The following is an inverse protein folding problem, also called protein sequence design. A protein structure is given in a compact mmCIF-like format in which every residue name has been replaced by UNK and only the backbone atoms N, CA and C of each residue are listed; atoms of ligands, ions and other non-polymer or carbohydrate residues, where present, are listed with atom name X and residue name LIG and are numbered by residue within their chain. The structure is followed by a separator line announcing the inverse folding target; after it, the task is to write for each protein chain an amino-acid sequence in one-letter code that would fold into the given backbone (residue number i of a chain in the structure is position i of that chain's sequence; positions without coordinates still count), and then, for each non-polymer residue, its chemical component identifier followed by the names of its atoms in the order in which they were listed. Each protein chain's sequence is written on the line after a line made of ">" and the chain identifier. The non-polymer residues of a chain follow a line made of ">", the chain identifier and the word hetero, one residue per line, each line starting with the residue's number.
data_IF_468820467691
#
_entry.id   IF_468820467691
#
_cell.length_a   1.000
_cell.length_b   1.000
_cell.length_c   1.000
_cell.angle_alpha   90.00
_cell.angle_beta   90.00
_cell.angle_gamma   90.00
#
_symmetry.space_group_name_H-M   'P 1'
#
loop_
_entity.id
_entity.type
_entity.pdbx_description
1 polymer ?
#
# COMPACT_ATOMS: atom_id res chain seq x y z
N UNK A 1 4.76 6.35 -15.71
CA UNK A 1 4.90 6.53 -13.69
C UNK A 1 5.93 5.56 -14.26
N UNK A 2 5.92 5.63 -12.82
CA UNK A 2 7.74 4.95 -12.81
C UNK A 2 7.95 3.36 -13.02
N UNK A 3 8.83 3.51 -13.56
CA UNK A 3 9.52 2.29 -14.62
C UNK A 3 9.80 1.36 -13.64
N UNK A 4 9.93 1.68 -12.16
CA UNK A 4 10.49 0.39 -11.87
C UNK A 4 8.93 0.06 -11.17
N UNK A 5 8.10 0.15 -11.88
CA UNK A 5 7.04 -0.91 -11.39
C UNK A 5 6.87 -1.78 -12.52
N UNK A 6 7.29 -1.90 -13.61
CA UNK A 6 7.22 -3.08 -14.58
C UNK A 6 8.35 -3.63 -14.98
N UNK A 7 9.40 -3.07 -14.10
CA UNK A 7 10.94 -4.27 -14.62
C UNK A 7 11.08 -5.17 -13.79
N UNK A 8 10.49 -5.17 -12.71
CA UNK A 8 10.12 -6.17 -11.67
C UNK A 8 9.52 -7.35 -12.43
N UNK A 9 10.50 -8.29 -11.95
CA UNK A 9 9.36 -9.47 -12.14
C UNK A 9 9.64 -10.40 -10.79
N UNK A 10 10.46 -9.54 -9.86
CA UNK A 10 10.23 -10.67 -8.74
C UNK A 10 8.74 -9.77 -7.68
N UNK A 11 8.85 -10.87 -6.76
CA UNK A 11 7.66 -10.58 -5.62
C UNK A 11 8.53 -10.24 -4.45
N UNK A 12 7.83 -8.70 -3.78
CA UNK A 12 8.32 -8.20 -2.67
C UNK A 12 8.48 -10.02 -1.09
N UNK A 13 9.44 -9.55 -0.50
CA UNK A 13 9.09 -10.26 0.63
C UNK A 13 8.08 -9.46 1.29
N UNK A 14 7.29 -10.40 2.62
CA UNK A 14 6.16 -10.57 3.07
C UNK A 14 6.53 -9.31 4.41
N UNK A 15 5.48 -8.46 4.33
CA UNK A 15 5.62 -7.34 5.34
C UNK A 15 6.06 -8.11 6.84
N UNK A 16 6.90 -7.66 7.59
CA UNK A 16 6.89 -7.57 8.86
C UNK A 16 6.17 -7.18 10.03
N UNK A 17 6.12 -5.38 9.88
CA UNK A 17 5.34 -4.85 11.38
C UNK A 17 3.93 -4.39 10.98
N UNK A 18 3.13 -5.76 10.64
CA UNK A 18 2.07 -5.72 10.69
C UNK A 18 0.91 -5.77 12.32
N UNK A 19 -0.25 -4.97 12.15
CA UNK A 19 -1.07 -5.83 13.06
C UNK A 19 -1.84 -6.26 12.23
N UNK A 20 -3.30 -7.03 12.75
CA UNK A 20 -3.98 -7.65 12.35
C UNK A 20 -5.77 -7.15 12.26
N UNK A 21 -5.98 -6.87 11.55
CA UNK A 21 -7.53 -6.60 11.47
C UNK A 21 -8.68 -7.09 12.43
N UNK A 22 -9.54 -6.95 13.32
CA UNK A 22 -9.71 -7.59 14.43
C UNK A 22 -10.81 -8.25 13.96
N UNK A 23 -12.20 -7.31 12.69
CA UNK A 23 -12.86 -7.58 12.74
C UNK A 23 -12.65 -7.90 11.23
N UNK A 24 -13.80 -9.24 10.84
CA UNK A 24 -13.84 -9.90 9.03
C UNK A 24 -15.03 -9.12 8.65
N UNK A 25 -14.43 -8.86 7.07
CA UNK A 25 -15.27 -8.57 6.27
C UNK A 25 -15.70 -9.35 5.74
N UNK A 26 -17.12 -9.47 5.50
CA UNK A 26 -17.33 -10.65 5.20
C UNK A 26 -17.57 -10.30 3.09
N UNK A 27 -16.54 -10.37 2.34
CA UNK A 27 -16.54 -10.27 0.99
C UNK A 27 -17.02 -11.74 0.15
N UNK A 28 -17.89 -11.13 -0.26
CA UNK A 28 -18.53 -11.97 -1.30
C UNK A 28 -17.83 -12.07 -3.14
N UNK A 29 -16.83 -11.05 -3.23
CA UNK A 29 -16.22 -10.64 -4.38
C UNK A 29 -15.39 -11.59 -4.54
N UNK A 30 -15.55 -12.80 -5.23
CA UNK A 30 -14.44 -13.24 -5.56
C UNK A 30 -13.26 -12.95 -6.54
N UNK A 31 -13.81 -12.00 -7.62
CA UNK A 31 -13.17 -11.23 -9.12
C UNK A 31 -12.78 -10.08 -8.34
N UNK A 32 -13.36 -9.27 -7.32
CA UNK A 32 -12.92 -8.07 -7.21
C UNK A 32 -11.90 -8.04 -6.00
N UNK A 33 -11.32 -7.02 -6.18
CA UNK A 33 -10.32 -7.21 -5.19
C UNK A 33 -10.69 -5.52 -4.36
N UNK A 34 -10.63 -5.84 -3.10
CA UNK A 34 -11.05 -4.66 -2.03
C UNK A 34 -9.80 -3.74 -1.71
N UNK A 35 -9.78 -2.66 -2.16
CA UNK A 35 -8.91 -1.79 -2.13
C UNK A 35 -9.21 -0.52 -1.46
N UNK A 36 -8.13 -0.50 -0.09
CA UNK A 36 -8.63 0.79 0.33
C UNK A 36 -8.70 2.30 0.32
N UNK A 37 -9.62 3.10 0.45
CA UNK A 37 -9.65 4.48 -0.39
C UNK A 37 -9.48 5.34 1.11
N UNK A 38 -8.60 6.15 1.17
CA UNK A 38 -8.61 7.62 1.64
C UNK A 38 -8.14 8.55 0.52
N UNK A 39 -7.86 9.58 1.48
CA UNK A 39 -7.44 11.01 0.68
C UNK A 39 -6.35 11.86 1.68
N UNK A 40 -5.92 11.30 2.52
CA UNK A 40 -5.31 11.47 3.86
C UNK A 40 -3.92 10.99 4.53
N UNK A 41 -3.29 10.76 4.66
CA UNK A 41 -2.45 9.84 5.39
C UNK A 41 -1.32 10.51 6.79
N UNK A 42 -1.36 10.60 7.75
CA UNK A 42 -0.51 11.05 8.43
C UNK A 42 0.23 10.15 8.93
N UNK A 43 1.78 9.82 8.34
CA UNK A 43 3.06 8.98 8.56
C UNK A 43 3.04 8.34 9.79
N UNK A 44 2.84 9.31 10.68
CA UNK A 44 2.96 9.38 12.42
C UNK A 44 1.67 8.25 13.32
N UNK A 45 0.61 8.59 12.02
CA UNK A 45 -0.38 7.57 12.92
C UNK A 45 -1.74 7.38 11.55
N UNK A 46 -0.84 6.17 11.10
CA UNK A 46 -1.46 5.74 9.89
C UNK A 46 -2.79 5.03 10.01
N UNK A 47 -3.10 4.70 11.38
CA UNK A 47 -4.48 4.00 11.51
C UNK A 47 -4.25 2.64 10.90
N UNK A 48 -4.91 2.02 10.18
CA UNK A 48 -5.34 0.93 9.54
C UNK A 48 -5.85 1.30 8.01
N UNK A 49 -4.88 2.44 8.08
CA UNK A 49 -5.43 2.51 6.04
C UNK A 49 -4.51 2.06 5.31
N UNK A 50 -3.63 1.45 5.44
CA UNK A 50 -3.18 0.26 4.74
C UNK A 50 -3.02 -0.85 5.15
N UNK A 51 -4.15 -1.66 4.50
CA UNK A 51 -4.74 -2.69 5.19
C UNK A 51 -4.93 -3.57 4.08
N UNK A 52 -5.21 -4.64 4.46
CA UNK A 52 -5.66 -5.87 3.21
C UNK A 52 -6.68 -6.48 3.83
N UNK A 53 -7.69 -6.44 2.84
CA UNK A 53 -8.99 -7.25 3.19
C UNK A 53 -9.16 -8.60 2.70
N UNK A 54 -8.31 -9.03 1.83
CA UNK A 54 -8.73 -9.95 0.53
C UNK A 54 -7.86 -11.23 0.90
N UNK A 55 -8.99 -11.93 0.97
CA UNK A 55 -8.54 -13.52 1.40
C UNK A 55 -7.44 -14.39 -0.09
N UNK A 56 -7.22 -13.85 -0.44
CA UNK A 56 -6.64 -14.24 -2.21
C UNK A 56 -5.98 -13.73 -2.61
N UNK A 57 -5.54 -12.71 -1.97
CA UNK A 57 -4.43 -11.01 -2.63
C UNK A 57 -3.75 -11.02 -1.55
N UNK A 58 -2.41 -10.68 -1.99
CA UNK A 58 -1.28 -10.37 -1.04
C UNK A 58 -1.46 -8.75 -1.68
N UNK A 59 -1.21 -7.83 -0.68
CA UNK A 59 -1.32 -6.32 -1.74
C UNK A 59 0.51 -5.55 -0.75
N UNK A 60 0.94 -4.79 -2.11
CA UNK A 60 2.13 -4.24 -1.89
C UNK A 60 1.47 -2.45 -1.86
N UNK A 61 1.82 -1.84 -0.96
CA UNK A 61 1.65 0.02 -0.43
C UNK A 61 2.80 0.61 -1.26
N UNK A 62 3.37 1.33 -2.18
CA UNK A 62 4.39 2.46 -2.39
C UNK A 62 3.46 3.79 -2.65
N UNK A 63 4.22 4.66 -1.81
CA UNK A 63 4.33 5.80 -1.31
C UNK A 63 4.85 6.79 -2.49
N UNK A 64 4.40 7.54 -3.35
CA UNK A 64 5.42 8.27 -4.42
C UNK A 64 4.89 9.86 -3.81
N UNK A 65 6.27 10.61 -3.95
CA UNK A 65 5.85 11.94 -3.91
C UNK A 65 5.54 12.60 -5.47
N UNK A 66 4.27 13.54 -5.31
CA UNK A 66 3.84 13.53 -6.55
C UNK A 66 4.68 14.28 -7.73
N UNK A 67 4.95 15.57 -6.84
CA UNK A 67 6.33 16.72 -7.57
C UNK A 67 7.26 16.39 -8.07
N UNK A 68 7.75 14.93 -7.09
CA UNK A 68 9.43 14.52 -7.75
C UNK A 68 9.15 13.28 -8.68
N UNK A 69 7.87 12.55 -8.25
CA UNK A 69 7.70 10.82 -8.66
C UNK A 69 8.85 10.25 -7.84
N UNK A 70 8.93 10.92 -7.02
CA UNK A 70 10.08 9.49 -5.99
C UNK A 70 9.42 8.96 -4.91
N UNK A 71 10.16 7.86 -5.30
CA UNK A 71 9.57 6.44 -4.20
C UNK A 71 9.86 6.42 -3.01
N UNK A 72 9.01 7.16 -1.82
CA UNK A 72 9.61 7.13 -0.92
C UNK A 72 9.23 6.50 0.34
N UNK A 73 8.37 5.59 -0.11
CA UNK A 73 7.89 4.20 1.00
C UNK A 73 7.07 3.07 -0.18
N UNK A 74 7.74 1.83 0.31
CA UNK A 74 7.42 0.74 -0.40
C UNK A 74 7.50 -0.38 0.69
N UNK A 75 6.40 -1.07 0.40
CA UNK A 75 5.60 -2.11 1.76
C UNK A 75 6.43 -3.54 0.95
N UNK A 76 6.59 -4.50 1.61
CA UNK A 76 6.84 -5.60 1.44
C UNK A 76 5.20 -5.99 1.21
N UNK A 77 4.95 -7.51 0.75
CA UNK A 77 3.56 -8.27 0.95
C UNK A 77 2.76 -8.44 2.38
N UNK A 78 1.59 -7.21 2.06
CA UNK A 78 0.65 -7.45 3.25
C UNK A 78 -0.16 -8.15 3.20
N UNK A 79 -0.49 -9.17 3.98
CA UNK A 79 -1.36 -10.39 4.02
C UNK A 79 -2.56 -10.13 4.49
N UNK A 80 -3.64 -10.73 3.93
CA UNK A 80 -4.69 -11.01 4.31
C UNK A 80 -5.27 -10.61 5.75
N UNK A 81 -5.88 -9.38 5.98
CA UNK A 81 -6.35 -9.34 7.22
C UNK A 81 -5.06 -8.73 8.57
N UNK A 82 -4.32 -8.16 7.31
CA UNK A 82 -3.29 -7.43 8.21
C UNK A 82 -3.51 -5.98 7.87
N UNK A 83 -2.82 -4.89 8.42
CA UNK A 83 -2.37 -3.52 8.27
C UNK A 83 -0.84 -3.10 8.79
N UNK A 84 -0.52 -2.06 8.14
CA UNK A 84 0.74 -1.26 8.25
C UNK A 84 0.50 -0.85 9.77
N UNK A 85 1.45 -0.74 10.68
CA UNK A 85 1.49 -0.25 11.72
C UNK A 85 2.20 1.34 11.72
N UNK A 86 3.33 1.04 11.27
CA UNK A 86 4.93 1.96 11.27
C UNK A 86 4.92 2.23 9.76
N UNK A 87 5.38 3.11 9.26
CA UNK A 87 5.53 3.58 7.78
C UNK A 87 7.08 4.78 7.96
N UNK A 88 7.93 4.11 7.94
CA UNK A 88 9.37 4.40 7.93
C UNK A 88 9.34 5.13 6.79
N UNK A 89 10.03 6.41 6.30
CA UNK A 89 10.07 6.77 4.37
C UNK A 89 11.63 6.36 4.37
N UNK A 90 11.91 6.40 2.67
CA UNK A 90 13.40 5.96 2.91
C UNK A 90 13.71 7.62 2.36
N UNK A 91 13.22 8.47 2.63
CA UNK A 91 14.38 10.01 2.46
C UNK A 91 13.44 10.60 3.73
N UNK A 92 14.25 12.00 4.11
CA UNK A 92 13.79 12.98 4.78
C UNK A 92 12.68 13.84 3.88
N UNK A 93 11.56 13.66 4.30
CA UNK A 93 10.54 14.29 3.49
C UNK A 93 9.97 15.96 4.60
N UNK A 94 10.33 16.75 3.77
CA UNK A 94 9.19 18.43 4.42
C UNK A 94 8.15 17.86 5.20
N UNK A 95 8.44 18.41 6.38
CA UNK A 95 7.30 18.46 7.18
C UNK A 95 5.91 19.00 6.75
N UNK A 96 4.67 18.67 7.36
CA UNK A 96 3.67 18.92 6.77
C UNK A 96 3.11 18.28 5.97
N UNK A 97 1.85 18.90 5.27
CA UNK A 97 1.45 18.01 4.26
C UNK A 97 1.76 18.36 2.53
N UNK A 98 2.10 17.05 2.04
CA UNK A 98 2.76 17.18 0.51
C UNK A 98 1.74 15.83 0.23
N UNK A 99 2.06 17.01 -1.35
CA UNK A 99 0.50 15.85 -2.55
C UNK A 99 1.53 14.98 -2.04
N UNK A 100 0.83 13.66 -2.54
CA UNK A 100 1.56 12.39 -2.82
C UNK A 100 0.79 11.22 -3.62
N UNK A 101 1.03 10.13 -4.14
CA UNK A 101 0.54 8.95 -4.83
C UNK A 101 0.80 7.94 -4.00
N UNK A 102 0.02 6.99 -3.52
CA UNK A 102 -0.33 5.61 -3.07
C UNK A 102 -0.57 4.44 -4.51
N UNK A 103 0.20 4.07 -4.57
CA UNK A 103 0.21 3.20 -6.13
C UNK A 103 -0.06 1.42 -5.34
N UNK A 104 -0.78 1.11 -5.40
CA UNK A 104 -1.34 -0.49 -4.60
C UNK A 104 -1.56 -1.64 -5.44
N UNK A 105 -0.54 -2.44 -5.39
CA UNK A 105 -0.23 -3.74 -6.63
C UNK A 105 -0.86 -4.50 -5.81
N UNK A 106 -1.97 -5.30 -6.30
CA UNK A 106 -2.18 -6.53 -5.55
C UNK A 106 -1.32 -7.75 -6.50
N UNK A 107 -1.17 -9.01 -5.84
CA UNK A 107 -0.94 -9.83 -6.06
C UNK A 107 -1.48 -11.12 -5.56
N UNK A 108 -1.74 -12.13 -6.80
CA UNK A 108 -2.44 -13.40 -6.70
C UNK A 108 -1.85 -14.35 -4.88
N UNK A 109 -1.93 -15.41 -4.74
CA UNK A 109 -1.33 -15.94 -3.81
C UNK A 109 -0.07 -16.92 -4.72
N UNK A 110 -0.22 -16.69 -6.11
CA UNK A 110 0.71 -17.52 -6.67
C UNK A 110 1.91 -16.55 -7.07
N UNK A 111 1.85 -14.96 -6.83
CA UNK A 111 2.44 -14.28 -7.06
C UNK A 111 2.30 -13.63 -8.36
N UNK A 112 1.08 -13.32 -8.96
CA UNK A 112 0.88 -12.78 -9.88
C UNK A 112 0.61 -11.67 -9.57
N UNK A 113 0.97 -10.84 -10.74
CA UNK A 113 0.66 -9.03 -10.53
C UNK A 113 -1.08 -9.29 -11.13
N UNK A 114 -1.66 -8.60 -10.62
CA UNK A 114 -3.24 -8.31 -11.40
C UNK A 114 -3.06 -6.62 -11.19
N UNK A 115 -4.54 -5.87 -11.64
CA UNK A 115 -4.53 -4.79 -11.65
C UNK A 115 -4.41 -4.06 -10.47
N UNK A 116 -3.50 -2.69 -10.71
CA UNK A 116 -3.23 -1.87 -9.42
C UNK A 116 -4.24 -0.97 -9.53
N UNK A 117 -3.86 0.20 -7.98
CA UNK A 117 -4.91 1.42 -8.20
C UNK A 117 -3.71 2.45 -8.14
N UNK A 118 -4.06 3.86 -7.84
CA UNK A 118 -3.70 4.76 -7.65
C UNK A 118 -4.44 5.55 -6.82
N UNK A 119 -4.21 5.97 -5.83
CA UNK A 119 -4.70 7.04 -5.00
C UNK A 119 -4.07 8.48 -4.96
N UNK A 120 -4.63 9.30 -5.06
CA UNK A 120 -4.04 11.00 -4.74
C UNK A 120 -4.65 11.20 -3.17
N UNK A 121 -3.40 11.70 -2.85
CA UNK A 121 -3.56 11.55 -1.01
C UNK A 121 -2.55 12.96 -0.61
N UNK A 122 -2.71 13.22 0.37
CA UNK A 122 -2.22 14.16 0.64
C UNK A 122 -1.82 13.73 1.81
N UNK A 123 -0.02 13.57 2.51
CA UNK A 123 0.73 13.08 3.08
C UNK A 123 1.23 13.64 4.36
N UNK A 124 0.74 13.77 5.19
CA UNK A 124 1.32 14.46 6.26
C UNK A 124 2.73 13.77 6.69
N UNK A 125 3.58 14.54 7.08
CA UNK A 125 5.31 14.50 7.38
C UNK A 125 5.54 15.36 8.34
#
# INVERSE_FOLDING_TARGET
>A
LPLFWHSNSTIPDKENSTGSLNEKEETKQIENILLPGFDYLDINKPGRMLCNMNENYYLQFNIILKDTEELIYSSGLLEYNSYINNITLTKEIKEGENEALVFIQPYDLQGNKTNSALLEIKLKV
#
